data_IF_810129446089
#
_entry.id   IF_810129446089
#
_cell.length_a   1.000
_cell.length_b   1.000
_cell.length_c   1.000
_cell.angle_alpha   90.00
_cell.angle_beta   90.00
_cell.angle_gamma   90.00
#
_symmetry.space_group_name_H-M   'P 1'
#
loop_
_entity.id
_entity.type
_entity.pdbx_description
1 polymer ?
#
# COMPACT_ATOMS: atom_id res chain seq x y z
N UNK A 1 11.49 15.62 -54.61
CA UNK A 1 11.89 14.53 -53.88
C UNK A 1 12.00 14.96 -52.23
N UNK A 2 10.86 14.98 -51.16
CA UNK A 2 10.73 15.36 -50.33
C UNK A 2 11.36 14.63 -49.17
N UNK A 3 12.96 14.95 -48.47
CA UNK A 3 13.02 13.77 -47.24
C UNK A 3 12.33 14.58 -46.16
N UNK A 4 11.83 13.39 -45.55
CA UNK A 4 11.41 13.82 -43.96
C UNK A 4 12.35 13.37 -42.94
N UNK A 5 12.61 14.32 -42.52
CA UNK A 5 13.44 14.41 -41.52
C UNK A 5 12.64 13.93 -39.97
N UNK A 6 12.58 13.31 -39.84
CA UNK A 6 11.75 12.33 -38.36
C UNK A 6 12.96 12.57 -37.10
N UNK A 7 12.94 13.29 -36.25
CA UNK A 7 13.82 13.65 -34.78
C UNK A 7 12.85 12.92 -34.02
N UNK A 8 13.14 11.91 -33.85
CA UNK A 8 12.47 11.49 -32.33
C UNK A 8 13.43 11.35 -31.22
N UNK A 9 13.59 12.14 -30.41
CA UNK A 9 13.40 12.83 -29.02
C UNK A 9 13.00 12.06 -28.35
N UNK A 10 14.02 11.10 -27.63
CA UNK A 10 14.28 10.39 -26.77
C UNK A 10 14.46 10.78 -25.41
N UNK A 11 13.18 11.66 -24.99
CA UNK A 11 13.57 11.99 -23.18
C UNK A 11 13.64 10.47 -22.19
N UNK A 12 14.37 9.90 -21.82
CA UNK A 12 14.27 8.45 -20.91
C UNK A 12 13.66 9.75 -19.57
N UNK A 13 12.24 9.57 -19.69
CA UNK A 13 11.93 9.45 -18.46
C UNK A 13 12.19 8.04 -17.89
N UNK A 14 13.54 8.51 -16.89
CA UNK A 14 13.81 8.00 -15.94
C UNK A 14 12.75 7.97 -15.13
N UNK A 15 11.56 6.84 -15.01
CA UNK A 15 11.16 6.00 -13.93
C UNK A 15 11.99 4.99 -12.99
N UNK A 16 12.74 5.73 -11.85
CA UNK A 16 13.55 5.38 -11.40
C UNK A 16 12.47 5.06 -9.65
N UNK A 17 11.70 4.43 -10.00
CA UNK A 17 10.58 3.93 -9.40
C UNK A 17 10.17 2.52 -9.16
N UNK A 18 10.70 1.34 -8.83
CA UNK A 18 10.72 0.34 -8.06
C UNK A 18 10.24 0.85 -6.61
N UNK A 19 9.35 1.19 -6.12
CA UNK A 19 9.00 2.39 -5.06
C UNK A 19 9.63 1.68 -3.53
N UNK A 20 10.57 2.05 -3.30
CA UNK A 20 11.29 1.64 -1.85
C UNK A 20 10.48 1.89 -0.37
N UNK A 21 8.99 2.44 -0.90
CA UNK A 21 8.08 2.73 0.35
C UNK A 21 6.69 3.21 -0.50
N UNK A 22 5.88 2.65 0.24
CA UNK A 22 4.17 3.29 -0.20
C UNK A 22 2.98 3.84 0.76
N UNK A 23 2.54 4.78 0.20
CA UNK A 23 1.29 5.12 1.47
C UNK A 23 0.16 4.91 0.35
N UNK A 24 -0.66 3.81 0.63
CA UNK A 24 -1.94 4.07 0.58
C UNK A 24 -3.04 4.65 1.21
N UNK A 25 -3.96 5.25 0.46
CA UNK A 25 -5.37 6.06 1.12
C UNK A 25 -6.40 5.23 0.77
N UNK A 26 -6.68 3.71 1.06
CA UNK A 26 -7.29 2.54 0.88
C UNK A 26 -9.37 3.12 1.25
N UNK A 27 -9.18 4.24 1.38
CA UNK A 27 -11.10 4.76 2.04
C UNK A 27 -10.55 5.77 2.30
N UNK A 28 -11.41 6.63 1.72
CA UNK A 28 -12.11 8.49 1.98
C UNK A 28 -13.42 8.82 1.76
N UNK A 29 -13.74 9.81 2.16
CA UNK A 29 -15.13 10.20 1.75
C UNK A 29 -14.83 11.63 2.22
N UNK A 30 -15.59 12.76 1.61
CA UNK A 30 -16.22 14.18 2.01
C UNK A 30 -17.33 13.88 2.56
N UNK A 31 -17.49 14.51 4.31
CA UNK A 31 -18.58 14.36 4.75
C UNK A 31 -18.99 15.84 5.36
N UNK A 32 -19.59 16.70 4.08
CA UNK A 32 -20.25 17.93 4.35
C UNK A 32 -20.96 18.36 6.06
N UNK A 33 -21.08 17.36 6.17
CA UNK A 33 -21.85 18.12 7.35
C UNK A 33 -20.78 18.25 8.85
N UNK A 34 -19.40 17.71 8.32
CA UNK A 34 -18.31 17.91 9.52
C UNK A 34 -18.40 19.39 9.54
N UNK A 35 -17.09 20.10 10.21
CA UNK A 35 -16.37 21.17 10.25
C UNK A 35 -15.33 21.33 9.15
N UNK A 36 -15.46 22.32 8.70
CA UNK A 36 -14.47 22.49 7.02
C UNK A 36 -13.00 22.01 7.63
N UNK A 37 -12.37 22.22 8.60
CA UNK A 37 -10.91 21.45 8.92
C UNK A 37 -10.78 19.56 8.89
N UNK A 38 -12.32 19.51 8.97
CA UNK A 38 -12.30 17.92 9.11
C UNK A 38 -13.32 17.42 7.85
N UNK A 39 -13.66 18.02 7.16
CA UNK A 39 -14.80 17.34 5.94
C UNK A 39 -13.89 16.23 5.26
N UNK A 40 -12.54 16.09 5.00
CA UNK A 40 -12.24 14.82 4.86
C UNK A 40 -12.22 13.84 5.18
N UNK A 41 -12.29 13.14 5.08
CA UNK A 41 -12.37 11.33 6.30
C UNK A 41 -11.65 10.51 5.39
N UNK A 42 -10.43 10.10 5.78
CA UNK A 42 -9.70 8.50 5.03
C UNK A 42 -9.04 7.99 5.75
N UNK A 43 -8.39 6.53 5.64
CA UNK A 43 -7.86 5.82 6.39
C UNK A 43 -6.26 5.77 5.08
N UNK A 44 -5.66 5.58 6.20
CA UNK A 44 -3.86 5.59 5.63
C UNK A 44 -3.34 4.18 5.82
N UNK A 45 -2.31 3.75 4.67
CA UNK A 45 -1.29 2.93 5.14
C UNK A 45 -0.22 3.17 4.77
N UNK A 46 0.96 3.08 5.50
CA UNK A 46 2.37 3.05 4.88
C UNK A 46 3.10 1.79 5.25
N UNK A 47 3.42 1.40 4.12
CA UNK A 47 4.34 0.10 4.03
C UNK A 47 5.92 0.42 3.61
N UNK A 48 6.87 0.17 4.91
CA UNK A 48 7.88 0.23 4.55
C UNK A 48 8.75 -0.89 4.32
N UNK A 49 9.44 -0.98 2.75
CA UNK A 49 10.22 -2.14 2.62
C UNK A 49 11.50 -2.34 2.93
N UNK A 50 12.18 -3.35 3.27
CA UNK A 50 13.92 -3.35 3.07
C UNK A 50 14.85 -2.77 2.32
N UNK A 51 14.29 -2.64 1.22
CA UNK A 51 15.23 -1.87 0.31
C UNK A 51 15.15 -0.68 -0.10
N UNK A 52 13.92 -0.12 0.56
CA UNK A 52 13.62 1.24 0.89
C UNK A 52 14.52 1.94 2.53
N UNK A 53 14.33 0.74 3.18
CA UNK A 53 15.52 1.10 4.49
C UNK A 53 16.59 1.65 3.95
N UNK A 54 17.26 0.65 2.90
CA UNK A 54 18.70 0.51 3.12
C UNK A 54 19.06 1.57 1.82
N UNK A 55 18.19 2.54 1.66
CA UNK A 55 18.10 3.54 0.27
C UNK A 55 19.21 4.66 0.69
N UNK A 56 19.83 4.82 -0.77
CA UNK A 56 21.04 5.75 -0.62
C UNK A 56 20.44 7.03 -1.77
N UNK A 57 19.84 6.82 -1.86
CA UNK A 57 18.95 8.02 -2.71
C UNK A 57 19.15 9.19 -1.80
N UNK A 58 19.93 10.51 -1.74
CA UNK A 58 19.86 12.18 -1.33
C UNK A 58 18.39 12.31 -1.07
N UNK A 59 18.59 12.79 0.27
CA UNK A 59 17.17 13.57 0.35
C UNK A 59 17.63 15.45 -0.48
N UNK A 60 16.34 15.38 -0.59
CA UNK A 60 15.84 16.88 -1.35
C UNK A 60 15.55 17.95 0.11
N UNK A 61 16.25 17.75 0.90
CA UNK A 61 16.63 18.50 1.85
C UNK A 61 18.24 18.30 2.83
N UNK A 62 18.97 19.26 2.90
CA UNK A 62 19.70 19.10 4.32
C UNK A 62 19.49 18.51 5.97
N UNK A 63 18.76 17.16 6.21
CA UNK A 63 19.23 16.62 7.24
C UNK A 63 20.09 16.70 8.60
N UNK A 64 21.41 17.32 7.98
CA UNK A 64 22.46 16.83 8.69
C UNK A 64 22.20 17.40 9.98
N UNK A 65 21.77 18.54 10.08
CA UNK A 65 21.50 19.09 11.60
C UNK A 65 20.31 18.95 12.20
N UNK A 66 19.01 17.80 11.33
CA UNK A 66 17.46 17.35 11.69
C UNK A 66 16.56 17.72 10.65
N UNK A 67 15.87 17.01 10.33
CA UNK A 67 14.99 17.79 10.14
C UNK A 67 13.85 16.33 10.36
N UNK A 68 12.25 17.29 10.40
CA UNK A 68 11.26 16.06 10.54
C UNK A 68 10.65 15.18 9.28
N UNK A 69 10.32 14.05 9.48
CA UNK A 69 9.75 13.03 8.86
C UNK A 69 8.26 12.86 9.08
N UNK A 70 7.21 13.11 8.20
CA UNK A 70 6.12 12.20 8.46
C UNK A 70 5.31 12.18 7.18
N UNK A 71 4.36 11.07 7.06
CA UNK A 71 3.02 11.32 6.49
C UNK A 71 2.16 12.69 5.73
N UNK A 72 1.98 12.63 4.36
CA UNK A 72 1.43 14.19 3.42
C UNK A 72 0.54 13.06 3.11
N UNK A 73 -0.94 13.29 2.82
CA UNK A 73 -2.18 12.93 2.20
C UNK A 73 -2.13 14.06 0.94
N UNK A 74 -1.56 14.96 0.35
CA UNK A 74 -2.15 15.64 -0.04
C UNK A 74 -0.59 15.83 -1.99
N UNK A 75 -1.46 16.24 -2.71
CA UNK A 75 -0.63 15.96 -3.81
C UNK A 75 0.28 17.43 -4.54
N UNK A 76 1.53 16.94 -5.09
CA UNK A 76 1.58 18.06 -6.37
C UNK A 76 0.74 18.61 -7.09
N UNK A 77 0.38 20.11 -6.58
CA UNK A 77 -0.40 20.85 -7.40
C UNK A 77 0.51 21.44 -8.20
N UNK A 78 1.69 21.76 -8.26
CA UNK A 78 3.25 22.70 -8.58
C UNK A 78 4.15 21.90 -8.95
N UNK A 79 4.42 20.75 -8.48
CA UNK A 79 5.88 19.92 -8.37
C UNK A 79 6.39 19.89 -6.89
N UNK A 80 7.46 18.91 -6.81
CA UNK A 80 8.29 18.89 -5.98
C UNK A 80 8.83 19.54 -4.50
N UNK A 81 8.70 20.71 -5.02
CA UNK A 81 8.76 22.00 -4.65
C UNK A 81 8.02 23.18 -3.51
N UNK A 82 6.40 22.21 -3.61
CA UNK A 82 5.51 22.93 -2.81
C UNK A 82 5.56 22.91 -1.72
N UNK A 83 4.49 23.47 -0.93
CA UNK A 83 4.69 23.37 0.57
C UNK A 83 3.03 22.66 0.66
N UNK A 84 3.28 21.39 1.82
CA UNK A 84 2.86 20.47 1.64
C UNK A 84 1.99 20.49 3.57
N UNK A 85 0.78 20.18 3.49
CA UNK A 85 0.27 19.85 5.35
C UNK A 85 0.50 18.41 5.16
N UNK A 86 0.89 18.25 6.64
CA UNK A 86 0.68 16.46 7.04
C UNK A 86 -0.15 16.06 7.71
N UNK A 87 -0.99 15.14 7.25
CA UNK A 87 -1.66 14.22 7.74
C UNK A 87 -1.78 14.69 9.53
N UNK A 88 -2.86 15.29 9.68
CA UNK A 88 -3.04 16.08 11.38
C UNK A 88 -3.07 15.15 12.47
N UNK A 89 -3.37 13.65 11.90
CA UNK A 89 -3.65 12.89 12.67
C UNK A 89 -2.07 11.44 12.83
N UNK A 90 -0.96 11.99 12.09
CA UNK A 90 0.03 11.26 12.35
C UNK A 90 1.33 11.89 13.19
N UNK A 91 1.79 11.17 13.75
CA UNK A 91 3.06 11.54 14.34
C UNK A 91 4.51 12.30 13.41
N UNK A 92 4.70 13.37 13.91
CA UNK A 92 5.61 14.30 13.06
C UNK A 92 7.19 13.55 13.84
N UNK A 93 8.36 13.01 12.91
CA UNK A 93 9.15 12.17 13.70
C UNK A 93 10.26 12.96 13.29
N UNK A 94 11.57 13.21 14.00
CA UNK A 94 12.34 14.16 14.20
C UNK A 94 13.86 13.08 13.71
N UNK A 95 14.11 13.10 12.70
CA UNK A 95 15.29 12.52 12.84
C UNK A 95 17.22 13.40 11.56
N UNK A 96 17.82 12.51 12.14
CA UNK A 96 18.92 13.33 11.29
C UNK A 96 19.87 12.09 10.27
N UNK A 97 19.94 12.40 9.29
CA UNK A 97 20.49 12.01 8.34
C UNK A 97 20.40 12.77 6.84
N UNK A 98 20.92 12.15 5.86
CA UNK A 98 21.06 12.00 4.66
C UNK A 98 20.54 12.04 3.70
N UNK A 99 19.86 10.44 3.62
CA UNK A 99 19.66 9.50 2.78
C UNK A 99 18.39 9.34 2.89
N UNK A 100 17.24 9.14 1.65
CA UNK A 100 15.87 8.37 2.06
C UNK A 100 15.89 7.40 2.89
N UNK A 101 16.81 6.61 3.21
CA UNK A 101 16.72 5.20 3.97
C UNK A 101 17.31 5.78 5.76
N UNK A 102 17.66 6.81 5.72
CA UNK A 102 17.82 7.74 6.93
C UNK A 102 16.56 7.81 7.48
N UNK A 103 16.03 8.58 6.51
CA UNK A 103 14.32 9.12 6.72
C UNK A 103 13.39 7.80 7.51
N UNK A 104 13.39 6.80 6.44
CA UNK A 104 12.28 5.83 6.87
C UNK A 104 12.77 4.86 7.77
N UNK A 105 14.25 4.65 7.87
CA UNK A 105 14.67 4.40 9.30
C UNK A 105 14.14 4.63 10.76
N UNK A 106 14.14 6.09 10.15
CA UNK A 106 13.57 6.90 11.83
C UNK A 106 12.28 6.37 12.12
N UNK A 107 11.61 6.68 10.90
CA UNK A 107 9.89 6.28 10.86
C UNK A 107 9.73 4.78 11.38
N UNK A 108 10.52 3.87 10.67
CA UNK A 108 10.28 2.07 11.21
C UNK A 108 10.57 2.21 12.30
N UNK A 109 11.80 2.94 13.34
CA UNK A 109 11.76 2.35 14.77
C UNK A 109 11.15 3.08 15.50
N UNK A 110 10.04 4.24 15.12
CA UNK A 110 9.14 4.72 15.90
C UNK A 110 7.94 3.72 15.81
N UNK A 111 7.15 3.83 14.32
CA UNK A 111 6.06 3.06 14.08
C UNK A 111 6.25 2.17 13.11
N UNK A 112 7.00 1.23 12.95
CA UNK A 112 7.51 -0.36 12.41
C UNK A 112 7.45 -0.33 11.40
N UNK A 113 7.03 -1.09 10.82
CA UNK A 113 7.49 -1.08 9.50
C UNK A 113 5.75 -1.12 8.45
N UNK A 114 4.78 -1.00 9.26
CA UNK A 114 3.40 -0.65 9.35
C UNK A 114 2.91 0.04 9.87
N UNK A 115 2.17 1.30 9.49
CA UNK A 115 1.55 2.56 10.07
C UNK A 115 0.42 2.78 9.40
N UNK A 116 -0.60 2.36 10.18
CA UNK A 116 -2.22 2.62 9.90
C UNK A 116 -3.29 3.47 10.93
N UNK A 117 -3.64 4.46 10.11
CA UNK A 117 -4.82 5.34 10.79
C UNK A 117 -6.15 5.18 9.84
N UNK A 118 -6.68 4.65 10.75
CA UNK A 118 -8.38 4.70 10.31
C UNK A 118 -9.40 6.13 11.06
N UNK A 119 -9.80 6.09 10.35
CA UNK A 119 -10.86 7.33 10.41
C UNK A 119 -9.92 9.30 10.55
N UNK A 120 -9.05 9.39 10.02
CA UNK A 120 -7.98 10.33 10.11
C UNK A 120 -8.65 11.35 9.13
N UNK A 121 -9.06 12.70 9.69
CA UNK A 121 -9.82 13.77 9.38
C UNK A 121 -8.69 15.14 8.63
N UNK A 122 -9.23 15.60 7.65
CA UNK A 122 -8.25 17.03 6.55
C UNK A 122 -9.65 17.69 6.68
N UNK A 123 -9.01 18.85 6.30
CA UNK A 123 -9.81 20.39 5.61
C UNK A 123 -10.36 19.92 4.09
N UNK A 124 -11.52 19.96 3.80
CA UNK A 124 -12.04 19.51 2.73
C UNK A 124 -11.49 20.88 1.28
N UNK A 125 -10.46 20.15 0.68
CA UNK A 125 -9.93 21.14 -0.71
C UNK A 125 -9.95 21.01 -1.91
N UNK A 126 -11.00 20.10 -2.22
CA UNK A 126 -11.41 19.84 -3.17
C UNK A 126 -11.64 20.97 -4.48
N UNK A 127 -12.11 22.33 -4.05
CA UNK A 127 -11.83 23.69 -4.67
C UNK A 127 -10.67 23.83 -4.86
N UNK A 128 -9.32 23.78 -4.39
CA UNK A 128 -8.25 24.31 -4.62
C UNK A 128 -7.63 23.83 -5.99
N UNK A 129 -7.93 22.71 -6.52
CA UNK A 129 -7.54 21.69 -7.40
C UNK A 129 -6.61 20.97 -7.28
N UNK A 130 -6.63 20.48 -5.71
CA UNK A 130 -5.59 19.63 -4.98
C UNK A 130 -6.14 17.86 -5.35
N UNK A 131 -5.33 17.54 -5.73
CA UNK A 131 -5.74 15.86 -5.94
C UNK A 131 -5.35 15.26 -4.18
N UNK A 132 -5.57 14.08 -3.67
CA UNK A 132 -5.55 13.33 -2.84
C UNK A 132 -4.48 12.23 -2.80
N UNK A 133 -3.41 12.21 -2.43
CA UNK A 133 -2.25 11.19 -2.65
C UNK A 133 -1.57 11.11 -1.46
N UNK A 134 -1.16 9.69 -1.15
CA UNK A 134 -0.01 9.29 0.18
C UNK A 134 0.81 9.60 -0.47
N UNK A 135 1.68 9.68 0.22
CA UNK A 135 3.29 10.39 0.19
C UNK A 135 3.86 10.19 1.34
N UNK A 136 5.30 10.27 1.35
CA UNK A 136 6.17 10.98 2.64
C UNK A 136 6.58 12.17 2.59
N UNK A 137 6.58 13.18 3.73
CA UNK A 137 7.35 14.83 3.74
C UNK A 137 8.19 14.87 4.48
N UNK A 138 8.98 15.41 4.29
CA UNK A 138 10.30 15.96 5.10
C UNK A 138 9.85 17.50 5.58
N UNK A 139 10.46 18.35 6.38
CA UNK A 139 10.51 19.46 6.44
C UNK A 139 11.69 19.83 7.55
N UNK A 140 12.57 20.51 7.17
CA UNK A 140 13.66 21.13 7.99
C UNK A 140 13.05 22.11 9.17
N UNK A 141 11.83 22.30 9.40
CA UNK A 141 11.51 23.45 10.37
C UNK A 141 10.43 22.84 11.24
N UNK A 142 10.04 21.51 10.93
CA UNK A 142 8.31 20.74 11.32
C UNK A 142 7.62 21.64 11.72
N UNK A 143 6.52 22.81 11.10
CA UNK A 143 5.84 23.35 10.61
C UNK A 143 4.80 22.99 9.82
N UNK A 144 3.79 23.25 9.72
CA UNK A 144 2.69 22.06 9.05
C UNK A 144 2.89 22.97 7.53
N UNK A 145 2.90 23.89 6.73
CA UNK A 145 3.29 24.23 5.72
C UNK A 145 4.46 23.77 5.25
N UNK A 146 5.75 23.33 5.62
CA UNK A 146 6.95 23.67 5.47
C UNK A 146 7.43 22.33 4.86
N UNK A 147 6.71 21.22 4.55
CA UNK A 147 6.65 20.13 4.10
C UNK A 147 6.88 19.69 2.53
N UNK A 148 7.74 19.03 2.16
CA UNK A 148 8.06 18.73 0.83
C UNK A 148 8.18 17.18 0.65
N UNK A 149 7.41 16.31 -0.43
CA UNK A 149 7.99 15.21 -0.90
C UNK A 149 9.30 14.93 -0.62
N UNK A 150 9.45 13.81 -0.38
CA UNK A 150 10.83 13.27 -0.38
C UNK A 150 11.14 12.57 -1.14
N UNK A 151 12.59 12.70 -1.61
CA UNK A 151 12.86 12.26 -2.73
C UNK A 151 12.66 10.84 -3.31
N UNK A 152 12.35 10.37 -4.30
CA UNK A 152 11.75 8.65 -4.56
C UNK A 152 10.29 8.87 -4.07
N UNK A 153 9.54 9.81 -3.41
CA UNK A 153 8.20 9.54 -3.20
C UNK A 153 7.35 9.67 -4.12
N UNK A 154 6.35 8.63 -4.74
CA UNK A 154 5.57 8.40 -5.53
C UNK A 154 4.09 8.99 -5.19
N UNK A 155 3.54 10.06 -4.93
CA UNK A 155 2.00 10.96 -5.15
C UNK A 155 1.31 9.88 -6.56
N UNK A 156 0.83 8.45 -6.11
CA UNK A 156 0.15 7.89 -6.94
C UNK A 156 -1.35 8.82 -6.83
N UNK A 157 -1.89 9.51 -7.95
CA UNK A 157 -2.91 9.96 -8.10
C UNK A 157 -4.24 8.92 -7.86
N UNK A 158 -4.56 9.63 -6.20
CA UNK A 158 -5.94 8.90 -6.74
C UNK A 158 -6.95 9.39 -7.24
N UNK A 159 -7.77 8.85 -8.33
CA UNK A 159 -8.11 9.71 -8.87
C UNK A 159 -9.81 9.93 -8.39
N UNK A 160 -10.33 10.94 -8.79
CA UNK A 160 -11.16 11.67 -7.89
C UNK A 160 -12.16 10.45 -7.58
N UNK A 161 -12.69 10.74 -6.65
CA UNK A 161 -13.74 10.07 -5.32
C UNK A 161 -14.33 9.40 -6.55
N UNK A 162 -14.46 8.38 -6.80
CA UNK A 162 -15.50 7.47 -8.02
C UNK A 162 -16.44 7.94 -6.87
N UNK A 163 -17.76 7.88 -7.25
CA UNK A 163 -19.16 7.70 -6.43
C UNK A 163 -19.55 6.08 -5.93
N UNK A 164 -18.53 5.53 -6.15
CA UNK A 164 -18.81 4.06 -5.85
C UNK A 164 -17.90 4.15 -4.62
N UNK A 165 -18.46 3.87 -3.37
CA UNK A 165 -17.79 3.20 -2.46
C UNK A 165 -18.13 1.68 -1.65
N UNK A 166 -16.62 1.48 -1.50
CA UNK A 166 -17.36 0.16 -1.30
C UNK A 166 -15.86 -0.19 0.21
N UNK A 167 -16.72 -1.25 0.71
CA UNK A 167 -15.82 -1.02 2.36
C UNK A 167 -15.92 -2.62 2.33
N UNK A 168 -14.55 -3.20 3.34
CA UNK A 168 -14.35 -4.18 3.67
C UNK A 168 -15.21 -4.17 4.82
N UNK A 169 -16.38 -5.15 4.86
CA UNK A 169 -17.02 -5.66 5.89
C UNK A 169 -16.50 -6.55 7.07
N UNK A 170 -15.62 -7.62 6.76
CA UNK A 170 -15.23 -8.06 7.57
C UNK A 170 -13.64 -7.75 8.17
N UNK A 171 -13.72 -7.86 9.10
CA UNK A 171 -11.99 -7.69 9.92
C UNK A 171 -10.86 -8.10 9.64
N UNK A 172 -11.25 -9.55 9.32
CA UNK A 172 -9.96 -10.48 9.39
C UNK A 172 -10.59 -12.32 9.26
N UNK A 173 -9.48 -12.87 8.44
CA UNK A 173 -9.91 -14.08 8.32
C UNK A 173 -9.20 -15.03 8.67
N UNK A 174 -10.05 -15.96 9.46
CA UNK A 174 -8.59 -17.00 9.87
C UNK A 174 -8.18 -18.50 9.36
N UNK A 175 -7.16 -18.54 8.47
CA UNK A 175 -7.12 -19.41 7.84
C UNK A 175 -6.53 -20.46 8.46
N UNK A 176 -7.07 -21.53 9.18
CA UNK A 176 -6.54 -22.69 10.33
C UNK A 176 -6.44 -23.93 9.08
N UNK A 177 -5.32 -24.42 9.29
CA UNK A 177 -4.73 -25.50 8.74
C UNK A 177 -4.87 -26.73 9.64
N UNK A 178 -4.76 -26.09 11.00
CA UNK A 178 -5.16 -27.61 12.35
C UNK A 178 -3.69 -27.64 12.83
N UNK A 179 -4.21 -29.00 13.12
CA UNK A 179 -2.54 -30.08 13.56
C UNK A 179 -2.50 -31.04 12.23
N UNK A 180 -1.53 -30.95 11.52
CA UNK A 180 -1.13 -32.01 10.41
C UNK A 180 -0.26 -32.67 10.53
N UNK A 181 -0.22 -34.10 10.55
CA UNK A 181 0.64 -34.82 10.15
C UNK A 181 1.70 -34.27 9.26
N UNK A 182 2.89 -34.51 8.93
CA UNK A 182 4.20 -33.54 7.88
C UNK A 182 3.48 -34.47 6.45
N UNK A 183 3.15 -35.47 6.27
CA UNK A 183 2.65 -36.28 4.75
C UNK A 183 1.13 -35.95 4.43
N UNK A 184 0.70 -35.06 5.12
CA UNK A 184 -1.27 -33.90 5.22
C UNK A 184 -0.70 -32.84 4.73
N UNK A 185 0.80 -32.42 5.02
CA UNK A 185 0.88 -31.49 4.70
C UNK A 185 0.53 -30.42 3.05
N UNK A 186 1.42 -31.49 2.10
CA UNK A 186 1.41 -31.15 0.89
C UNK A 186 -0.66 -31.19 -0.31
N UNK A 187 -0.65 -30.09 -0.30
CA UNK A 187 -2.04 -29.88 -0.81
C UNK A 187 -2.97 -29.72 0.27
N UNK A 188 -3.02 -29.90 1.55
CA UNK A 188 -3.87 -29.19 2.35
C UNK A 188 -4.41 -27.64 2.01
N UNK A 189 -5.81 -27.91 2.00
CA UNK A 189 -6.87 -26.82 1.57
C UNK A 189 -7.30 -26.09 3.07
N UNK A 190 -7.66 -25.04 2.94
CA UNK A 190 -8.44 -24.12 3.75
C UNK A 190 -8.78 -22.51 3.33
N UNK A 191 -10.31 -22.79 3.42
CA UNK A 191 -11.04 -21.30 3.22
C UNK A 191 -12.05 -20.76 3.92
N UNK A 192 -11.46 -19.10 3.73
CA UNK A 192 -12.71 -18.32 4.58
C UNK A 192 -13.09 -17.13 3.32
N UNK A 193 -14.40 -16.57 4.00
CA UNK A 193 -14.69 -15.93 3.24
C UNK A 193 -14.92 -14.02 3.97
N UNK A 194 -14.40 -13.40 3.13
CA UNK A 194 -14.91 -11.74 3.05
C UNK A 194 -15.49 -11.60 2.04
N UNK A 195 -16.27 -10.06 2.73
CA UNK A 195 -17.82 -9.79 2.65
C UNK A 195 -16.83 -7.90 1.96
N UNK A 196 -17.12 -7.48 0.43
CA UNK A 196 -16.83 -5.99 0.14
C UNK A 196 -18.76 -5.60 0.21
N UNK A 197 -18.83 -4.31 0.38
CA UNK A 197 -20.00 -4.19 0.54
C UNK A 197 -20.01 -2.97 -0.31
N UNK A 198 -20.79 -3.08 -1.83
CA UNK A 198 -20.52 -1.30 -2.31
C UNK A 198 -21.97 -0.78 -2.22
N UNK A 199 -22.00 0.54 -2.52
CA UNK A 199 -23.01 1.38 -3.00
C UNK A 199 -23.92 1.44 -4.17
N UNK A 200 -22.95 0.81 -5.01
CA UNK A 200 -23.41 1.09 -6.63
C UNK A 200 -22.63 -0.02 -7.15
N UNK A 201 -23.38 -0.43 -8.30
CA UNK A 201 -22.29 -1.69 -9.14
C UNK A 201 -21.16 -1.12 -9.54
N UNK A 202 -20.25 -1.86 -9.66
CA UNK A 202 -18.55 -1.07 -9.41
C UNK A 202 -17.89 -2.53 -10.10
N UNK A 203 -16.64 -2.34 -10.48
CA UNK A 203 -15.38 -2.77 -10.97
C UNK A 203 -14.51 -2.57 -10.11
N UNK A 204 -13.63 -3.50 -9.59
CA UNK A 204 -13.06 -3.36 -8.71
C UNK A 204 -11.38 -4.42 -9.20
N UNK A 205 -10.44 -4.15 -8.62
CA UNK A 205 -9.21 -5.02 -8.88
C UNK A 205 -9.02 -5.06 -7.51
N UNK A 206 -8.68 -6.65 -7.18
CA UNK A 206 -8.16 -7.29 -6.03
C UNK A 206 -6.61 -7.95 -6.40
N UNK A 207 -6.50 -7.78 -5.02
CA UNK A 207 -4.76 -8.65 -5.00
C UNK A 207 -4.69 -8.96 -3.64
N UNK A 208 -3.59 -10.03 -3.57
CA UNK A 208 -3.33 -9.77 -2.36
C UNK A 208 -1.74 -9.25 -2.05
N UNK A 209 -1.02 -9.59 -1.11
CA UNK A 209 0.19 -8.72 -0.69
C UNK A 209 0.49 -9.77 0.85
N UNK A 210 1.45 -10.45 0.82
CA UNK A 210 2.47 -10.41 2.08
C UNK A 210 3.75 -10.44 2.22
N UNK A 211 4.23 -10.17 3.71
CA UNK A 211 5.74 -9.51 3.89
C UNK A 211 6.21 -11.04 3.41
N UNK A 212 5.60 -12.20 3.47
CA UNK A 212 6.45 -13.20 3.45
C UNK A 212 6.64 -13.98 2.34
N UNK A 213 5.55 -12.92 1.27
CA UNK A 213 5.45 -13.32 -0.26
C UNK A 213 7.24 -13.81 -0.92
N UNK A 214 7.50 -15.07 -1.89
CA UNK A 214 8.20 -15.31 -2.39
C UNK A 214 7.76 -15.95 -3.62
N UNK A 215 8.39 -15.77 -4.50
CA UNK A 215 8.53 -16.52 -5.70
C UNK A 215 7.11 -16.82 -6.37
N UNK A 216 5.62 -15.53 -6.16
CA UNK A 216 4.61 -15.85 -6.62
C UNK A 216 4.18 -15.92 -8.19
N UNK A 217 3.56 -17.13 -8.52
CA UNK A 217 3.16 -16.97 -9.95
C UNK A 217 1.63 -16.72 -10.42
N UNK A 218 1.24 -15.83 -11.13
CA UNK A 218 0.59 -14.96 -11.80
C UNK A 218 -1.30 -15.97 -12.20
N UNK A 219 -0.09 -16.88 -12.85
CA UNK A 219 -1.23 -18.75 -13.06
C UNK A 219 -1.82 -19.06 -11.94
N UNK A 220 -0.87 -19.01 -11.17
CA UNK A 220 -1.43 -20.53 -9.58
C UNK A 220 -1.28 -19.40 -8.44
N UNK A 221 -1.30 -19.08 -8.31
CA UNK A 221 -1.48 -17.78 -6.83
C UNK A 221 -0.50 -17.06 -6.00
N UNK A 222 -0.57 -16.08 -4.88
CA UNK A 222 0.40 -15.82 -4.28
C UNK A 222 0.74 -16.48 -2.87
N UNK A 223 2.49 -16.73 -2.85
CA UNK A 223 2.85 -17.89 -2.82
C UNK A 223 3.41 -17.02 -1.04
N UNK A 224 3.17 -17.52 0.21
CA UNK A 224 3.34 -17.36 1.27
C UNK A 224 4.43 -18.47 2.07
N UNK A 225 5.76 -17.41 2.40
CA UNK A 225 6.46 -18.45 3.26
C UNK A 225 5.96 -18.53 4.55
N UNK A 226 5.51 -19.77 4.74
CA UNK A 226 5.90 -20.29 6.49
C UNK A 226 6.76 -20.71 7.38
N UNK A 227 7.70 -21.55 6.10
CA UNK A 227 9.04 -21.81 6.92
C UNK A 227 9.61 -21.78 5.71
N UNK A 228 10.92 -20.96 5.71
CA UNK A 228 11.84 -20.84 4.49
C UNK A 228 12.08 -22.31 3.82
N UNK A 229 12.34 -22.92 2.88
CA UNK A 229 12.47 -24.11 1.89
C UNK A 229 11.81 -24.88 2.03
N UNK A 230 10.83 -25.48 2.91
CA UNK A 230 10.23 -26.30 3.82
C UNK A 230 8.36 -26.04 3.42
N UNK A 231 8.00 -24.81 4.14
CA UNK A 231 7.01 -24.68 4.05
C UNK A 231 6.14 -23.42 3.62
N UNK A 232 4.90 -23.35 2.44
CA UNK A 232 4.22 -22.19 1.63
C UNK A 232 2.91 -22.17 1.78
N UNK A 233 2.03 -20.95 1.72
CA UNK A 233 0.70 -21.16 0.89
C UNK A 233 0.17 -20.65 0.04
N UNK A 234 -0.14 -21.26 -0.63
CA UNK A 234 -0.54 -20.39 -1.90
C UNK A 234 -2.04 -19.79 -1.98
N UNK A 235 -2.11 -18.71 -1.98
CA UNK A 235 -3.38 -17.97 -1.94
C UNK A 235 -3.98 -17.27 -3.27
N UNK A 236 -5.05 -18.07 -3.08
CA UNK A 236 -6.01 -17.74 -4.42
C UNK A 236 -7.62 -16.83 -3.27
N UNK A 237 -8.04 -15.68 -4.40
CA UNK A 237 -9.63 -15.42 -4.37
C UNK A 237 -10.31 -15.72 -5.24
N UNK A 238 -11.23 -16.27 -5.23
CA UNK A 238 -12.34 -17.19 -5.83
C UNK A 238 -12.04 -17.72 -6.84
N UNK A 239 -11.20 -18.96 -6.74
CA UNK A 239 -10.06 -19.88 -7.09
C UNK A 239 -9.20 -18.99 -8.48
N UNK A 240 -9.49 -17.90 -8.14
CA UNK A 240 -8.17 -17.17 -9.20
C UNK A 240 -6.65 -16.59 -8.23
N UNK A 241 -5.86 -16.35 -9.22
CA UNK A 241 -4.65 -16.44 -8.91
C UNK A 241 -4.84 -14.90 -8.83
N UNK A 242 -4.82 -14.44 -7.65
CA UNK A 242 -4.91 -13.03 -6.85
C UNK A 242 -3.21 -11.67 -6.61
N UNK A 243 -2.57 -12.81 -7.31
CA UNK A 243 -0.77 -12.21 -7.46
C UNK A 243 -1.14 -10.46 -7.95
N UNK A 244 -1.37 -10.53 -8.81
CA UNK A 244 -1.88 -9.29 -9.62
C UNK A 244 -3.04 -9.01 -9.36
N UNK A 245 -3.70 -7.36 -10.03
CA UNK A 245 -4.58 -6.33 -10.48
C UNK A 245 -5.50 -7.59 -10.70
N UNK A 246 -6.58 -8.21 -10.28
CA UNK A 246 -7.68 -9.33 -10.80
C UNK A 246 -8.71 -8.48 -10.67
N UNK A 247 -9.54 -8.67 -11.55
CA UNK A 247 -10.53 -7.90 -11.98
C UNK A 247 -12.19 -8.40 -11.72
N UNK A 248 -12.81 -7.82 -10.69
CA UNK A 248 -14.40 -8.59 -10.40
C UNK A 248 -15.27 -7.13 -10.74
N UNK A 249 -16.11 -8.12 -11.02
CA UNK A 249 -17.84 -7.25 -11.12
C UNK A 249 -18.36 -7.13 -9.58
N UNK A 250 -18.61 -5.94 -9.13
CA UNK A 250 -19.44 -6.09 -7.43
C UNK A 250 -20.28 -5.26 -8.09
N UNK A 251 -21.84 -5.75 -7.23
CA UNK A 251 -23.23 -5.36 -7.01
C UNK A 251 -23.36 -4.23 -6.06
N UNK A 252 -24.54 -3.52 -6.36
CA UNK A 252 -24.28 -2.53 -5.13
C UNK A 252 -25.02 -3.21 -3.73
N UNK A 253 -24.32 -4.29 -3.38
CA UNK A 253 -24.61 -4.96 -2.17
C UNK A 253 -23.10 -5.23 -1.33
N UNK A 254 -23.87 -6.48 -0.80
CA UNK A 254 -22.36 -7.18 0.11
C UNK A 254 -22.33 -8.26 -1.25
N UNK A 255 -20.89 -8.02 -1.36
CA UNK A 255 -20.10 -8.46 -2.63
C UNK A 255 -19.15 -10.00 -1.31
N UNK A 256 -19.52 -11.47 -1.53
CA UNK A 256 -18.77 -12.69 -1.12
C UNK A 256 -17.67 -12.69 -1.91
N UNK A 257 -16.64 -13.05 -1.47
CA UNK A 257 -15.02 -13.21 -1.87
C UNK A 257 -14.75 -14.37 -1.23
N UNK A 258 -14.17 -15.79 -1.54
CA UNK A 258 -13.39 -16.59 -0.67
C UNK A 258 -11.70 -16.93 -1.32
N UNK A 259 -11.30 -16.40 0.28
CA UNK A 259 -9.83 -16.93 0.21
C UNK A 259 -9.50 -18.29 0.23
N UNK A 260 -8.90 -19.10 -0.47
CA UNK A 260 -8.68 -20.29 -0.52
C UNK A 260 -7.03 -20.40 0.01
N UNK A 261 -6.35 -20.99 0.89
CA UNK A 261 -5.32 -21.53 1.12
C UNK A 261 -5.10 -22.68 1.22
N UNK A 262 -3.93 -23.19 -0.05
CA UNK A 262 -3.62 -24.51 -0.38
C UNK A 262 -1.95 -24.32 0.33
N UNK A 263 -1.59 -25.10 1.05
CA UNK A 263 -0.27 -25.94 1.65
C UNK A 263 0.38 -26.23 0.18
N UNK A 264 2.04 -26.07 0.69
CA UNK A 264 2.67 -26.85 -0.72
C UNK A 264 4.08 -27.15 -0.14
N UNK A 265 4.82 -27.96 -0.46
CA UNK A 265 6.25 -28.39 0.15
C UNK A 265 6.92 -28.81 -0.65
N UNK A 266 7.97 -27.88 -0.85
CA UNK A 266 9.37 -28.07 -2.32
C UNK A 266 9.71 -29.35 -2.30
N UNK A 267 9.75 -30.18 -1.07
CA UNK A 267 10.90 -30.96 -1.24
C UNK A 267 9.83 -32.11 -0.10
N UNK A 268 8.49 -32.05 -0.27
CA UNK A 268 7.98 -33.19 0.87
C UNK A 268 8.08 -33.36 2.49
N UNK A 269 9.35 -33.00 2.59
CA UNK A 269 9.91 -32.38 4.04
C UNK A 269 9.37 -31.08 4.79
N UNK A 270 8.99 -31.59 5.77
CA UNK A 270 8.52 -30.20 6.72
C UNK A 270 9.20 -30.75 8.53
N UNK A 271 9.82 -29.87 8.62
CA UNK A 271 10.39 -29.55 10.68
C UNK A 271 8.70 -29.54 10.73
N UNK A 272 8.50 -30.68 11.96
CA UNK A 272 7.72 -30.44 12.73
C UNK A 272 7.73 -29.17 13.66
N UNK A 273 6.77 -28.33 13.59
CA UNK A 273 6.05 -27.10 14.56
C UNK A 273 5.40 -26.58 13.65
N UNK A 274 5.20 -24.91 15.11
CA UNK A 274 3.97 -24.05 15.15
C UNK A 274 4.52 -23.31 13.23
N UNK A 275 3.39 -22.97 12.60
CA UNK A 275 3.45 -22.02 11.58
C UNK A 275 2.43 -20.71 11.54
N UNK A 276 2.94 -19.94 10.84
CA UNK A 276 1.82 -18.37 10.97
C UNK A 276 2.51 -17.50 9.92
N UNK A 277 1.64 -17.02 9.31
CA UNK A 277 1.86 -16.20 8.13
C UNK A 277 0.71 -15.11 7.98
N UNK A 278 0.99 -14.47 7.54
CA UNK A 278 -0.49 -13.02 6.95
C UNK A 278 -0.36 -12.49 5.63
N UNK A 279 -1.31 -12.43 4.86
CA UNK A 279 -1.76 -11.64 3.91
C UNK A 279 -2.42 -10.49 3.84
N UNK A 280 -2.54 -9.46 2.96
CA UNK A 280 -3.58 -8.16 3.09
C UNK A 280 -4.19 -8.66 1.70
N UNK A 281 -5.80 -8.43 1.82
CA UNK A 281 -6.06 -8.15 0.36
C UNK A 281 -6.08 -6.69 -0.10
N UNK A 282 -5.55 -6.36 -1.10
CA UNK A 282 -5.55 -5.07 -1.35
C UNK A 282 -6.92 -4.73 -2.43
N UNK A 283 -7.59 -3.54 -2.49
CA UNK A 283 -8.81 -3.19 -3.09
C UNK A 283 -8.02 -2.16 -3.81
N UNK A 284 -8.80 -1.97 -5.14
CA UNK A 284 -8.32 -0.86 -6.15
C UNK A 284 -9.28 -0.59 -6.86
N UNK A 285 -10.07 0.75 -7.21
CA UNK A 285 -11.17 1.42 -8.16
C UNK A 285 -10.40 1.15 -9.42
N UNK A 286 -11.17 0.45 -10.56
CA UNK A 286 -10.93 0.76 -12.29
C UNK A 286 -10.64 2.22 -12.40
#
# INVERSE_FOLDING_TARGET
MRKLLVFLLFFPMLSFANNAWYVSIPKYRINPSAPETKQFEYTSVLYLSEEGLKSKEPLNANCSRGCWVGVNTQTLSRGPGDERYLDPEQENIYFRGRTVGDALTAIYERLGSYYYVNQATAPNRIGEGIVWCGAIGISTSGADMSYKIMSGGECSSLPNPPDVECSLETAGIDLDHRELVADEAEGNTVSGDFIIRCNQNAQMYLSLMSPNEENSNPNIGTRVRLKENELYSLLTINDKPAVNRTLFNLSAKDNRFTVTSTLFTPTGQVEPGPFSAFAYVIMSYV
#
